data_IF_827336303098
#
_entry.id   IF_827336303098
#
_cell.length_a   1.000
_cell.length_b   1.000
_cell.length_c   1.000
_cell.angle_alpha   90.00
_cell.angle_beta   90.00
_cell.angle_gamma   90.00
#
_symmetry.space_group_name_H-M   'P 1'
#
loop_
_entity.id
_entity.type
_entity.pdbx_description
1 polymer ?
#
# COMPACT_ATOMS: atom_id res chain seq x y z
N UNK A 1 6.82 11.96 -3.15
CA UNK A 1 5.97 11.39 -1.70
C UNK A 1 7.02 11.82 -0.88
N UNK A 2 6.16 12.23 0.19
CA UNK A 2 6.58 12.06 1.84
C UNK A 2 7.07 10.70 2.08
N UNK A 3 8.14 10.15 2.32
CA UNK A 3 8.48 9.38 3.16
C UNK A 3 7.49 8.17 3.93
N UNK A 4 6.66 7.43 3.51
CA UNK A 4 6.28 7.03 4.24
C UNK A 4 7.12 5.50 5.02
N UNK A 5 7.19 5.53 6.00
CA UNK A 5 8.44 4.83 7.01
C UNK A 5 7.69 3.56 7.24
N UNK A 6 7.56 2.63 6.00
CA UNK A 6 7.09 1.24 6.35
C UNK A 6 8.50 0.46 6.22
N UNK A 7 9.57 0.35 6.94
CA UNK A 7 10.49 -0.31 6.53
C UNK A 7 10.33 -2.09 6.84
N UNK A 8 9.46 -2.62 7.82
CA UNK A 8 9.07 -3.48 8.37
C UNK A 8 7.96 -4.01 7.65
N UNK A 9 7.28 -3.74 6.79
CA UNK A 9 5.62 -3.64 6.32
C UNK A 9 5.92 -3.84 4.70
N UNK A 10 5.08 -4.66 4.05
CA UNK A 10 5.17 -5.99 2.92
C UNK A 10 5.46 -6.67 2.85
N UNK A 11 6.23 -7.48 1.81
CA UNK A 11 7.08 -8.31 1.43
C UNK A 11 7.95 -8.22 0.69
N UNK A 12 8.64 -9.40 1.60
CA UNK A 12 10.67 -9.67 0.88
C UNK A 12 10.90 -10.36 0.22
N UNK A 13 11.15 -10.36 -1.02
CA UNK A 13 11.65 -11.02 -2.25
C UNK A 13 12.92 -11.15 -2.52
N UNK A 14 13.81 -12.12 -2.65
CA UNK A 14 14.85 -12.10 -3.06
C UNK A 14 15.72 -10.85 -2.18
N UNK A 15 15.54 -10.61 -0.97
CA UNK A 15 16.33 -9.86 -0.04
C UNK A 15 15.66 -8.48 -0.44
N UNK A 16 14.81 -8.10 -1.04
CA UNK A 16 14.23 -6.81 -1.26
C UNK A 16 12.64 -6.77 -0.70
N UNK A 17 12.37 -5.93 0.51
CA UNK A 17 11.32 -5.50 0.70
C UNK A 17 10.45 -4.62 -0.26
N UNK A 18 9.53 -5.46 -0.92
CA UNK A 18 9.07 -4.23 -1.30
C UNK A 18 7.17 -4.08 -1.25
N UNK A 19 6.78 -2.98 -1.12
CA UNK A 19 6.03 -2.03 -0.41
C UNK A 19 4.89 -1.96 -1.57
N UNK A 20 4.83 -1.25 -2.60
CA UNK A 20 4.26 -1.07 -3.41
C UNK A 20 4.52 -1.14 -5.03
N UNK A 21 3.59 -1.29 -6.17
CA UNK A 21 3.59 -0.67 -7.50
C UNK A 21 2.92 0.30 -7.56
N UNK A 22 3.45 1.42 -8.69
CA UNK A 22 2.75 2.20 -8.87
C UNK A 22 2.38 2.68 -10.57
N UNK A 23 1.40 2.97 -11.12
CA UNK A 23 1.23 3.65 -12.62
C UNK A 23 0.48 4.22 -12.77
N UNK A 24 0.56 5.69 -13.57
CA UNK A 24 -0.27 6.69 -12.76
C UNK A 24 -0.89 7.52 -11.95
N UNK A 25 -2.30 6.92 -12.01
CA UNK A 25 -2.89 7.49 -10.77
C UNK A 25 -3.24 5.80 -9.96
N UNK A 26 -3.05 4.59 -10.29
CA UNK A 26 -3.28 3.52 -9.88
C UNK A 26 -1.63 3.35 -9.11
N UNK A 27 -2.19 2.71 -7.70
CA UNK A 27 -1.40 2.34 -6.84
C UNK A 27 -1.50 1.02 -6.19
N UNK A 28 -0.54 -0.18 -6.59
CA UNK A 28 -0.82 -1.57 -5.51
C UNK A 28 -0.28 -1.59 -4.25
N UNK A 29 -0.31 -1.79 -3.10
CA UNK A 29 -0.13 -1.74 -1.44
C UNK A 29 0.03 -3.00 -1.37
N UNK A 30 1.43 -3.95 -1.25
CA UNK A 30 1.42 -5.51 -1.09
C UNK A 30 1.92 -5.41 0.07
N UNK A 31 1.20 -6.31 1.18
CA UNK A 31 1.57 -6.85 2.44
C UNK A 31 1.48 -8.33 2.92
N UNK A 32 1.99 -8.66 3.47
CA UNK A 32 1.99 -10.58 4.07
C UNK A 32 0.30 -10.44 4.62
N UNK A 33 -0.52 -9.55 5.33
CA UNK A 33 -1.26 -9.66 6.03
C UNK A 33 -2.50 -8.67 5.90
N UNK A 34 -3.61 -9.04 6.54
CA UNK A 34 -4.89 -7.78 5.93
C UNK A 34 -4.62 -6.39 7.06
N UNK A 35 -3.82 -6.95 8.39
CA UNK A 35 -3.82 -5.72 9.10
C UNK A 35 -2.81 -5.01 8.90
N UNK A 36 -1.72 -5.26 8.00
CA UNK A 36 -1.07 -4.84 7.33
C UNK A 36 -1.42 -3.36 6.36
N UNK A 37 -1.87 -4.46 5.83
CA UNK A 37 -2.84 -3.39 4.61
C UNK A 37 -3.78 -2.26 5.08
N UNK A 38 -4.54 -2.56 6.14
CA UNK A 38 -5.34 -1.49 7.02
C UNK A 38 -4.46 -0.42 7.19
N UNK A 39 -3.43 -0.65 8.14
CA UNK A 39 -2.43 0.09 8.44
C UNK A 39 -1.67 1.29 7.21
N UNK A 40 -0.97 0.19 6.16
CA UNK A 40 -0.43 0.91 5.11
C UNK A 40 -1.71 1.79 4.23
N UNK A 41 -2.72 1.26 4.35
CA UNK A 41 -3.85 2.03 3.19
C UNK A 41 -4.15 3.16 4.37
N UNK A 42 -4.29 3.34 5.72
CA UNK A 42 -4.72 4.56 6.60
C UNK A 42 -3.02 5.60 6.64
N UNK A 43 -2.41 4.95 6.66
CA UNK A 43 -0.99 5.82 6.52
C UNK A 43 -0.85 6.52 5.07
N UNK A 44 -1.07 5.83 4.04
CA UNK A 44 -1.71 5.89 2.47
C UNK A 44 -2.58 7.39 2.23
N UNK A 45 -3.55 7.61 2.74
CA UNK A 45 -4.64 8.63 2.70
C UNK A 45 -4.39 9.61 3.52
N UNK A 46 -3.57 8.94 4.91
CA UNK A 46 -3.69 10.47 5.60
C UNK A 46 -2.15 11.39 4.54
N UNK A 47 -1.16 10.75 4.08
CA UNK A 47 -0.12 11.02 3.00
C UNK A 47 -0.68 11.85 1.81
N UNK A 48 -2.30 11.14 0.91
CA UNK A 48 -2.58 11.76 0.50
C UNK A 48 -3.46 13.07 0.55
N UNK A 49 -3.90 13.23 1.88
CA UNK A 49 -4.55 14.14 2.24
C UNK A 49 -4.00 15.65 2.42
N UNK A 50 -2.79 15.24 2.77
CA UNK A 50 -1.45 16.51 2.75
C UNK A 50 -1.21 17.36 1.75
N UNK A 51 -1.35 16.47 0.53
CA UNK A 51 -1.35 17.22 -0.71
C UNK A 51 -2.71 17.17 -0.92
N UNK A 52 -3.89 17.45 -0.64
CA UNK A 52 -5.37 17.40 -1.33
C UNK A 52 -5.70 16.36 -2.19
N UNK A 53 -5.35 15.73 -2.39
CA UNK A 53 -5.50 14.30 -2.72
C UNK A 53 -6.24 13.10 -1.55
N UNK A 54 -7.08 12.12 -1.98
CA UNK A 54 -8.10 11.26 -1.45
C UNK A 54 -8.20 10.02 -2.10
N UNK A 55 -8.06 8.87 -1.38
CA UNK A 55 -8.56 7.43 -2.06
C UNK A 55 -9.67 7.61 -2.38
N UNK A 56 -9.67 6.42 -3.55
CA UNK A 56 -11.27 6.11 -4.25
C UNK A 56 -11.53 5.13 -3.72
N UNK A 57 -12.09 4.48 -2.38
CA UNK A 57 -12.74 3.79 -1.35
C UNK A 57 -12.96 2.43 -2.31
N UNK A 58 -14.39 3.25 -3.14
CA UNK A 58 -15.57 2.27 -4.33
C UNK A 58 -14.49 1.86 -5.13
N UNK A 59 -13.11 2.49 -5.36
CA UNK A 59 -12.48 1.46 -6.42
C UNK A 59 -10.79 0.63 -5.91
N UNK A 60 -11.06 1.41 -5.02
CA UNK A 60 -10.16 0.36 -3.92
C UNK A 60 -10.84 -1.09 -3.69
N UNK A 61 -9.73 -2.09 -3.41
CA UNK A 61 -10.41 -3.70 -3.32
C UNK A 61 -9.00 -4.08 -3.05
N UNK A 62 -9.27 -4.80 -2.20
CA UNK A 62 -8.24 -5.84 -1.67
C UNK A 62 -8.00 -7.20 -2.37
N UNK A 63 -7.03 -8.12 -2.82
CA UNK A 63 -7.45 -8.60 -3.35
C UNK A 63 -5.77 -9.55 -2.68
N UNK A 64 -6.31 -11.47 -2.88
CA UNK A 64 -5.43 -12.07 -2.29
C UNK A 64 -4.74 -12.68 -3.30
N UNK A 65 -3.84 -13.04 -3.32
CA UNK A 65 -2.76 -14.21 -4.01
C UNK A 65 -3.34 -15.50 -3.94
N UNK A 66 -3.88 -16.67 -4.83
CA UNK A 66 -4.53 -17.86 -4.38
C UNK A 66 -3.68 -18.99 -4.62
N UNK A 67 -2.33 -18.49 -4.37
CA UNK A 67 -1.20 -19.51 -4.25
C UNK A 67 -1.15 -19.74 -2.33
N UNK A 68 -1.58 -19.15 -1.86
CA UNK A 68 -1.70 -19.45 -0.33
C UNK A 68 -3.15 -20.23 0.19
#
# INVERSE_FOLDING_TARGET
MQTLEWGNMGVNIDGRQIHHLRFADDIVLITPDISQAERMLADFDKACGKIGLRLNLTKTMFMRNGLV
#
